data_IF_375621285460
#
_entry.id   IF_375621285460
#
_cell.length_a   1.000
_cell.length_b   1.000
_cell.length_c   1.000
_cell.angle_alpha   90.00
_cell.angle_beta   90.00
_cell.angle_gamma   90.00
#
_symmetry.space_group_name_H-M   'P 1'
#
loop_
_entity.id
_entity.type
_entity.pdbx_description
1 polymer ?
#
# COMPACT_ATOMS: atom_id res chain seq x y z
N UNK A 1 19.95 -8.01 -2.95
CA UNK A 1 18.77 -8.95 -2.62
C UNK A 1 17.64 -7.98 -2.12
N UNK A 2 15.90 -8.31 -2.89
CA UNK A 2 14.85 -7.42 -3.45
C UNK A 2 14.65 -6.35 -1.73
N UNK A 3 14.78 -6.78 -0.97
CA UNK A 3 14.31 -6.13 0.33
C UNK A 3 15.64 -4.67 0.42
N UNK A 4 16.57 -4.83 -0.34
CA UNK A 4 17.41 -3.92 0.21
C UNK A 4 17.69 -2.96 -1.25
N UNK A 5 16.99 -2.99 -2.06
CA UNK A 5 16.72 -2.49 -3.31
C UNK A 5 15.22 -2.13 -3.19
N UNK A 6 14.34 -2.13 -1.83
CA UNK A 6 13.13 -1.76 -1.87
C UNK A 6 11.95 -2.65 -2.30
N UNK A 7 12.24 -3.31 -3.50
CA UNK A 7 11.28 -4.55 -4.42
C UNK A 7 10.56 -5.49 -3.24
N UNK A 8 9.43 -4.47 -2.40
CA UNK A 8 8.56 -5.54 -1.65
C UNK A 8 7.53 -6.40 -1.84
N UNK A 9 7.15 -6.47 -3.00
CA UNK A 9 6.57 -7.09 -3.94
C UNK A 9 7.04 -8.87 -3.56
N UNK A 10 8.34 -8.86 -4.30
CA UNK A 10 9.29 -9.92 -4.74
C UNK A 10 10.30 -10.41 -3.25
N UNK A 11 10.70 -9.38 -2.18
CA UNK A 11 11.29 -9.29 -0.82
C UNK A 11 9.93 -10.35 -0.02
N UNK A 12 8.43 -9.86 0.13
CA UNK A 12 7.73 -10.59 0.84
C UNK A 12 7.79 -12.22 0.38
N UNK A 13 7.53 -12.25 -0.84
CA UNK A 13 7.10 -13.73 -1.66
C UNK A 13 7.89 -14.35 -1.40
N UNK A 14 9.40 -13.95 -1.68
CA UNK A 14 10.69 -14.68 -1.40
C UNK A 14 10.50 -15.10 -0.13
N UNK A 15 10.67 -14.19 0.90
CA UNK A 15 10.89 -15.05 2.35
C UNK A 15 9.51 -15.55 2.91
N UNK A 16 7.94 -15.27 2.21
CA UNK A 16 6.76 -15.89 2.30
C UNK A 16 7.42 -17.67 2.04
N UNK A 17 8.30 -18.14 1.53
CA UNK A 17 8.22 -19.32 0.99
C UNK A 17 9.72 -19.98 1.65
N UNK A 18 10.34 -19.31 2.66
CA UNK A 18 11.21 -19.96 3.31
C UNK A 18 10.10 -20.31 4.97
N UNK A 19 10.78 -21.82 5.53
CA UNK A 19 9.42 -22.16 6.50
C UNK A 19 10.50 -22.45 7.69
N UNK A 20 11.85 -22.58 7.54
CA UNK A 20 12.96 -22.96 8.71
C UNK A 20 13.66 -21.76 9.32
N UNK A 21 13.72 -20.54 8.62
CA UNK A 21 14.23 -18.98 8.56
C UNK A 21 13.05 -18.62 8.10
N UNK A 22 12.47 -17.61 9.41
CA UNK A 22 11.33 -16.50 9.57
C UNK A 22 11.98 -15.82 9.91
N UNK A 23 12.41 -14.76 9.02
CA UNK A 23 12.79 -13.06 8.70
C UNK A 23 11.64 -12.43 9.04
N UNK A 24 10.72 -11.77 10.32
CA UNK A 24 9.86 -11.22 10.52
C UNK A 24 9.73 -9.83 9.70
N UNK A 25 10.60 -9.37 9.84
CA UNK A 25 10.97 -7.70 9.12
C UNK A 25 10.86 -7.51 7.80
N UNK A 26 11.83 -9.07 6.95
CA UNK A 26 11.32 -9.49 5.35
C UNK A 26 9.91 -9.60 5.35
N UNK A 27 8.94 -10.37 5.87
CA UNK A 27 7.71 -10.49 5.99
C UNK A 27 6.36 -9.22 6.15
N UNK A 28 6.94 -8.50 7.13
CA UNK A 28 5.95 -7.01 7.27
C UNK A 28 7.25 -6.27 7.61
N UNK A 29 7.19 -5.59 6.40
CA UNK A 29 8.74 -4.96 6.51
C UNK A 29 7.27 -3.56 6.92
N UNK A 30 8.05 -2.21 7.27
CA UNK A 30 7.23 -1.22 7.36
C UNK A 30 8.14 -0.01 6.22
N UNK A 31 7.90 0.11 4.83
CA UNK A 31 7.48 0.99 4.39
C UNK A 31 6.96 2.17 4.34
N UNK A 32 7.08 3.91 3.95
CA UNK A 32 7.12 4.66 3.74
C UNK A 32 6.33 4.99 5.53
N UNK A 33 6.90 5.28 6.33
CA UNK A 33 6.41 4.98 7.80
C UNK A 33 6.35 6.35 8.00
N UNK A 34 7.53 7.31 7.69
CA UNK A 34 7.13 8.84 7.85
C UNK A 34 5.57 9.38 7.26
N UNK A 35 4.98 8.99 6.17
CA UNK A 35 3.84 9.04 5.82
C UNK A 35 3.03 8.03 6.41
N UNK A 36 2.63 6.71 6.65
CA UNK A 36 1.72 5.95 7.02
C UNK A 36 1.52 6.25 8.57
N UNK A 37 2.33 6.25 9.00
CA UNK A 37 2.23 6.59 10.73
C UNK A 37 1.24 7.54 10.93
N UNK A 38 1.49 9.16 10.46
CA UNK A 38 1.41 10.00 10.76
C UNK A 38 -0.20 10.42 10.25
N UNK A 39 -0.45 10.05 8.67
CA UNK A 39 -1.56 9.81 8.34
C UNK A 39 -2.44 9.01 9.08
N UNK A 40 -2.69 7.83 9.55
CA UNK A 40 -3.23 6.87 10.05
C UNK A 40 -3.38 7.41 11.68
N UNK A 41 -2.77 7.97 12.84
CA UNK A 41 -2.85 8.26 13.65
C UNK A 41 -3.98 10.06 13.36
N UNK A 42 -3.82 10.67 12.87
CA UNK A 42 -4.46 11.92 12.27
C UNK A 42 -5.65 11.67 12.15
N UNK A 43 -6.31 10.52 11.65
CA UNK A 43 -7.74 9.83 11.36
C UNK A 43 -8.26 8.44 12.21
N UNK A 44 -7.25 8.82 13.45
CA UNK A 44 -7.78 8.07 14.79
C UNK A 44 -7.75 6.10 14.08
N UNK A 45 -7.02 5.83 13.46
CA UNK A 45 -6.88 4.85 12.78
C UNK A 45 -5.13 3.66 12.92
N UNK A 46 -5.25 2.61 13.59
CA UNK A 46 -4.22 1.84 14.41
C UNK A 46 -3.33 1.39 13.04
N UNK A 47 -2.09 2.57 12.94
CA UNK A 47 -0.90 1.78 11.71
C UNK A 47 -1.20 0.42 11.69
N UNK A 48 -0.82 -0.19 12.44
CA UNK A 48 -0.77 -1.50 12.45
C UNK A 48 -1.89 -2.01 10.73
N UNK A 49 -3.09 -1.97 11.60
CA UNK A 49 -4.05 -2.03 10.47
C UNK A 49 -3.90 -1.48 9.30
N UNK A 50 -3.61 -0.36 8.95
CA UNK A 50 -3.00 0.44 7.57
C UNK A 50 -2.18 -0.07 6.83
N UNK A 51 -1.05 -0.71 7.61
CA UNK A 51 0.09 -1.30 7.33
C UNK A 51 -0.59 -3.12 6.64
N UNK A 52 -1.52 -3.46 7.26
CA UNK A 52 -1.78 -5.06 7.11
C UNK A 52 -2.82 -4.77 5.22
N UNK A 53 -3.84 -3.48 5.85
CA UNK A 53 -4.70 -3.42 4.49
C UNK A 53 -3.40 -3.36 2.80
N UNK A 54 -2.72 -2.43 3.48
CA UNK A 54 -1.65 -2.05 2.08
C UNK A 54 -0.61 -2.89 1.63
N UNK A 55 -0.48 -4.23 2.40
CA UNK A 55 0.27 -5.42 2.51
C UNK A 55 -0.93 -6.14 1.71
N UNK A 56 -1.54 -6.33 1.94
CA UNK A 56 -2.92 -7.07 1.25
C UNK A 56 -2.85 -6.65 -0.18
N UNK A 57 -3.21 -5.14 -0.23
CA UNK A 57 -3.92 -4.88 -1.71
C UNK A 57 -2.72 -4.32 -2.57
N UNK A 58 -1.40 -4.77 -2.16
CA UNK A 58 -0.14 -4.11 -3.17
C UNK A 58 0.35 -4.67 -2.85
N UNK A 59 1.09 -5.24 -1.70
CA UNK A 59 2.64 -5.82 -1.07
C UNK A 59 3.32 -4.74 -0.72
N UNK A 60 3.06 -2.96 -0.83
CA UNK A 60 3.61 -1.85 -0.83
C UNK A 60 3.91 -1.42 -2.50
N UNK A 61 3.80 -2.01 -3.52
CA UNK A 61 3.96 -1.23 -4.69
C UNK A 61 2.89 -0.42 -5.28
N UNK A 62 3.00 1.11 -4.93
CA UNK A 62 3.09 2.18 -5.21
C UNK A 62 2.33 2.57 -6.54
N UNK A 63 2.30 1.40 -7.55
CA UNK A 63 2.18 2.05 -9.00
C UNK A 63 1.31 0.66 -9.30
N UNK A 64 0.63 -0.03 -8.15
CA UNK A 64 0.03 -1.29 -8.36
C UNK A 64 -1.50 -0.99 -9.25
N UNK A 65 -1.70 -1.76 -10.26
CA UNK A 65 -2.98 -1.65 -10.56
C UNK A 65 -3.93 -3.31 -10.97
N UNK A 66 -4.84 -2.92 -10.63
CA UNK A 66 -5.96 -4.11 -11.20
C UNK A 66 -6.34 -4.47 -12.42
N UNK A 67 -7.22 -5.48 -12.36
CA UNK A 67 -7.30 -5.69 -14.16
C UNK A 67 -9.02 -4.82 -14.41
N UNK A 68 -9.84 -4.30 -12.66
CA UNK A 68 -10.96 -3.76 -12.91
C UNK A 68 -10.76 -2.15 -12.78
N UNK A 69 -9.53 -1.92 -12.60
CA UNK A 69 -8.81 -0.25 -12.54
C UNK A 69 -8.35 0.33 -10.99
N UNK A 70 -8.94 -1.00 -10.01
CA UNK A 70 -7.87 -0.25 -8.60
C UNK A 70 -6.73 0.21 -8.86
N UNK A 71 -6.39 1.13 -8.02
CA UNK A 71 -5.21 1.59 -8.01
C UNK A 71 -4.03 2.00 -6.45
N UNK A 72 -3.05 1.77 -6.92
CA UNK A 72 -1.85 2.39 -5.63
C UNK A 72 -1.97 1.18 -4.56
N UNK A 73 -1.05 1.97 -3.22
CA UNK A 73 -0.97 1.58 -2.00
C UNK A 73 -1.89 0.79 -1.50
N UNK A 74 -3.53 0.81 -1.46
CA UNK A 74 -4.65 0.75 -1.49
C UNK A 74 -5.83 0.15 -1.81
N UNK A 75 -5.11 0.18 -3.42
CA UNK A 75 -5.86 -0.34 -4.63
C UNK A 75 -7.24 0.36 -4.29
N UNK A 76 -7.38 1.63 -4.71
CA UNK A 76 -8.49 2.51 -4.08
C UNK A 76 -9.18 2.60 -6.07
N UNK A 77 -10.98 1.83 -5.87
CA UNK A 77 -10.87 2.16 -7.21
C UNK A 77 -11.34 3.59 -7.71
N UNK A 78 -11.42 4.31 -8.92
CA UNK A 78 -11.47 5.22 -9.81
C UNK A 78 -12.73 6.12 -8.99
N UNK A 79 -14.02 5.57 -8.80
CA UNK A 79 -15.32 6.11 -8.26
C UNK A 79 -15.14 6.37 -7.29
N UNK A 80 -14.37 5.61 -6.43
CA UNK A 80 -14.51 6.09 -4.87
C UNK A 80 -13.25 7.12 -4.67
N UNK A 81 -12.15 7.28 -5.14
CA UNK A 81 -11.03 8.32 -4.72
C UNK A 81 -11.71 9.47 -5.32
N UNK A 82 -12.84 9.42 -6.97
CA UNK A 82 -13.17 11.32 -7.25
C UNK A 82 -14.06 11.18 -6.08
N UNK A 83 -15.27 10.47 -5.69
CA UNK A 83 -16.00 10.74 -4.53
C UNK A 83 -15.35 11.19 -3.14
N UNK A 84 -14.32 10.50 -2.71
CA UNK A 84 -13.48 10.69 -1.43
C UNK A 84 -13.15 12.26 -1.76
N UNK A 85 -12.04 12.68 -2.72
CA UNK A 85 -11.95 13.93 -3.13
C UNK A 85 -12.62 15.17 -3.17
N UNK A 86 -13.79 14.69 -3.21
CA UNK A 86 -14.80 15.71 -3.31
C UNK A 86 -15.70 16.16 -2.42
N UNK A 87 -15.34 15.11 -1.35
CA UNK A 87 -15.66 15.32 0.28
C UNK A 87 -14.73 15.54 1.30
N UNK A 88 -13.68 15.50 0.74
CA UNK A 88 -12.83 16.33 1.82
C UNK A 88 -11.89 17.55 1.01
N UNK A 89 -12.54 17.79 0.16
CA UNK A 89 -11.88 18.97 -0.52
C UNK A 89 -10.85 19.33 -1.37
N UNK A 90 -10.42 18.30 -1.69
CA UNK A 90 -9.20 17.74 -2.55
C UNK A 90 -9.33 18.74 -3.83
N UNK A 91 -8.83 19.44 -4.27
CA UNK A 91 -9.47 19.94 -5.60
C UNK A 91 -8.43 19.70 -6.82
N UNK A 92 -6.85 19.60 -6.72
CA UNK A 92 -6.05 19.12 -7.75
C UNK A 92 -6.20 17.50 -8.03
N UNK A 93 -7.12 16.56 -7.05
CA UNK A 93 -7.65 15.47 -7.91
C UNK A 93 -7.73 14.76 -9.29
N UNK A 94 -6.67 14.33 -9.53
CA UNK A 94 -6.60 13.70 -11.36
C UNK A 94 -6.53 12.29 -11.13
N UNK A 95 -7.90 11.35 -11.50
CA UNK A 95 -7.65 10.11 -11.35
C UNK A 95 -6.30 9.73 -12.66
N UNK A 96 -5.61 8.78 -12.50
CA UNK A 96 -4.86 7.98 -13.65
C UNK A 96 -6.39 7.46 -14.92
N UNK A 97 -5.74 7.71 -15.85
CA UNK A 97 -6.14 7.47 -16.83
C UNK A 97 -6.51 5.91 -17.24
N UNK A 98 -7.45 5.15 -17.57
CA UNK A 98 -7.70 4.07 -17.86
C UNK A 98 -6.46 3.43 -18.79
N UNK A 99 -6.12 2.18 -18.77
CA UNK A 99 -4.74 1.68 -20.01
C UNK A 99 -5.78 1.74 -21.47
#
# INVERSE_FOLDING_TARGET
>A
MACAREIWDRCINTSERTREIIDIAQRFPMPLQDIVVPRSNAIGLDPAYVYGLIRQESRFVTHARSGVGASGLMQVMPATARWTARKIGMTDFHPRPPQ
#
